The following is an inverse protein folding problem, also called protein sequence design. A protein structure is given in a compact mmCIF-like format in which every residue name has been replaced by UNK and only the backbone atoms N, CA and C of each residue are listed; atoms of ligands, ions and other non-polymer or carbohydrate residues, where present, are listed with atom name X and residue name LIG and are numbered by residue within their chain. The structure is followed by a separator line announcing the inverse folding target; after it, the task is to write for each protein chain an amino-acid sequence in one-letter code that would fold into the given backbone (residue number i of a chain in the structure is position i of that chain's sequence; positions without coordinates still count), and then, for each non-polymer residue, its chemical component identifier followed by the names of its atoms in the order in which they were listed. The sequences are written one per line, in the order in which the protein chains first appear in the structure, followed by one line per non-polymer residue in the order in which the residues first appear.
data_IF_029264340491
#
_entry.id   IF_029264340491
#
_cell.length_a   1.000
_cell.length_b   1.000
_cell.length_c   1.000
_cell.angle_alpha   90.00
_cell.angle_beta   90.00
_cell.angle_gamma   90.00
#
_symmetry.space_group_name_H-M   'P 1'
#
loop_
_entity.id
_entity.type
_entity.pdbx_description
1 polymer ?
#
# COMPACT_ATOMS: atom_id res chain seq x y z
N UNK A 1 -10.95 -16.66 12.56
CA UNK A 1 -11.87 -15.61 12.94
C UNK A 1 -11.40 -14.63 14.22
N UNK A 2 -11.63 -13.43 13.67
CA UNK A 2 -11.32 -12.17 14.59
C UNK A 2 -11.22 -11.84 15.77
N UNK A 3 -9.98 -11.03 16.41
CA UNK A 3 -11.04 -10.91 17.61
C UNK A 3 -12.15 -10.02 18.01
N UNK A 4 -11.99 -9.32 17.42
CA UNK A 4 -13.50 -8.63 17.36
C UNK A 4 -14.59 -9.29 16.85
N UNK A 5 -14.36 -10.49 16.28
CA UNK A 5 -15.62 -11.17 15.97
C UNK A 5 -15.64 -11.87 16.99
N UNK A 6 -14.65 -12.86 18.04
CA UNK A 6 -14.81 -13.46 19.18
C UNK A 6 -16.19 -12.64 20.22
N UNK A 7 -15.00 -11.00 20.25
CA UNK A 7 -15.82 -10.22 20.95
C UNK A 7 -16.74 -9.24 20.84
N UNK A 8 -17.44 -9.80 20.03
CA UNK A 8 -19.08 -8.83 18.97
C UNK A 8 -19.88 -10.10 18.96
N UNK A 9 -19.22 -11.09 18.64
CA UNK A 9 -19.97 -12.34 18.26
C UNK A 9 -20.80 -12.24 16.68
N UNK A 10 -21.69 -13.03 15.68
CA UNK A 10 -22.18 -13.09 14.32
C UNK A 10 -23.17 -11.81 14.79
N UNK A 11 -23.33 -11.32 13.67
CA UNK A 11 -23.64 -9.97 14.06
C UNK A 11 -24.04 -9.68 12.30
N UNK A 12 -25.43 -8.79 11.66
CA UNK A 12 -25.38 -8.72 10.53
C UNK A 12 -24.63 -7.88 9.82
N UNK A 13 -24.51 -7.77 8.06
CA UNK A 13 -23.66 -7.16 7.76
C UNK A 13 -23.61 -6.05 7.87
N UNK A 14 -24.72 -5.15 7.82
CA UNK A 14 -24.98 -3.63 8.14
C UNK A 14 -23.89 -3.49 9.14
N UNK A 15 -24.08 -4.16 10.56
CA UNK A 15 -23.08 -3.79 11.77
C UNK A 15 -21.95 -3.72 11.73
N UNK A 16 -21.54 -4.53 10.33
CA UNK A 16 -19.69 -5.29 10.08
C UNK A 16 -19.63 -3.83 9.70
N UNK A 17 -19.75 -3.16 8.31
CA UNK A 17 -19.85 -2.49 7.37
C UNK A 17 -19.95 -1.02 8.34
N UNK A 18 -20.62 -0.59 9.37
CA UNK A 18 -20.82 0.41 10.47
C UNK A 18 -19.29 0.59 11.61
N UNK A 19 -19.23 -0.71 11.75
CA UNK A 19 -17.78 -0.88 12.34
C UNK A 19 -16.43 -1.14 11.86
N UNK A 20 -16.82 -1.29 10.23
CA UNK A 20 -15.28 -0.87 9.01
C UNK A 20 -15.38 0.24 9.22
N UNK A 21 -16.82 1.19 8.96
CA UNK A 21 -16.09 2.67 8.69
C UNK A 21 -15.72 3.18 9.83
N UNK A 22 -16.25 2.90 11.19
CA UNK A 22 -15.49 3.50 12.56
C UNK A 22 -13.68 3.02 12.51
N UNK A 23 -13.61 1.83 12.34
CA UNK A 23 -12.56 1.40 11.86
C UNK A 23 -11.13 2.33 11.50
N UNK A 24 -11.99 2.62 9.99
CA UNK A 24 -11.67 3.64 8.96
C UNK A 24 -11.19 5.06 9.63
N UNK A 25 -12.18 5.49 10.35
CA UNK A 25 -11.75 6.96 11.32
C UNK A 25 -10.78 6.62 12.32
N UNK A 26 -10.81 5.40 13.04
CA UNK A 26 -10.03 5.47 14.25
C UNK A 26 -8.66 4.96 13.32
N UNK A 27 -8.04 4.44 11.97
CA UNK A 27 -7.06 3.80 12.01
C UNK A 27 -6.63 5.73 11.15
N UNK A 28 -7.27 6.45 10.26
CA UNK A 28 -6.66 7.42 10.36
C UNK A 28 -6.42 8.44 10.95
N UNK A 29 -7.14 8.57 12.33
CA UNK A 29 -6.75 9.63 13.64
C UNK A 29 -5.79 8.71 14.25
N UNK A 30 -5.31 7.76 14.26
CA UNK A 30 -4.42 7.11 14.95
C UNK A 30 -3.27 6.94 14.40
N UNK A 31 -3.24 6.87 12.87
CA UNK A 31 -1.66 7.56 11.77
C UNK A 31 -1.85 8.75 12.06
N UNK A 32 -2.24 10.03 12.04
CA UNK A 32 -2.12 11.45 12.22
C UNK A 32 -1.55 11.15 13.64
N UNK A 33 -1.87 10.60 14.99
CA UNK A 33 -1.61 10.58 16.05
C UNK A 33 0.03 10.41 15.36
N UNK A 34 0.49 9.12 15.45
CA UNK A 34 1.45 8.43 14.90
C UNK A 34 2.56 9.65 14.61
N UNK A 35 1.90 10.12 13.17
CA UNK A 35 3.01 10.59 12.29
C UNK A 35 3.39 12.34 13.71
N UNK A 36 2.37 12.49 14.06
CA UNK A 36 2.44 14.15 14.95
C UNK A 36 3.49 13.64 15.88
N UNK A 37 3.34 12.45 16.68
CA UNK A 37 4.24 12.20 17.95
C UNK A 37 5.22 11.49 17.48
N UNK A 38 5.71 11.11 16.36
CA UNK A 38 7.01 10.67 16.00
C UNK A 38 7.65 12.25 15.51
N UNK A 39 6.78 13.03 14.76
CA UNK A 39 7.58 14.15 14.16
C UNK A 39 8.42 14.77 14.83
N UNK A 40 7.79 15.35 16.09
CA UNK A 40 8.29 15.53 17.46
C UNK A 40 9.07 15.24 18.34
N UNK A 41 9.10 13.92 18.51
CA UNK A 41 9.72 13.20 19.06
C UNK A 41 11.45 13.29 17.89
N UNK A 42 11.31 13.44 16.80
CA UNK A 42 12.44 13.64 16.07
C UNK A 42 13.32 14.83 16.30
N UNK A 43 12.55 15.94 16.22
CA UNK A 43 13.35 16.84 16.34
C UNK A 43 13.65 17.42 17.48
N UNK A 44 12.84 16.73 18.99
CA UNK A 44 13.55 16.76 19.83
C UNK A 44 15.15 16.43 20.09
N UNK A 45 15.50 15.07 19.41
CA UNK A 45 16.10 14.44 19.10
C UNK A 45 17.34 15.05 18.19
N UNK A 46 17.39 15.84 17.77
CA UNK A 46 18.00 16.82 16.42
C UNK A 46 18.12 15.79 15.11
N UNK A 47 17.43 14.85 14.76
CA UNK A 47 17.67 14.05 14.08
C UNK A 47 17.40 14.80 12.58
N UNK A 48 18.37 14.19 11.51
CA UNK A 48 18.26 15.15 10.25
C UNK A 48 16.88 15.11 9.47
N UNK A 49 16.53 16.17 9.23
CA UNK A 49 15.18 15.74 8.46
C UNK A 49 15.43 14.96 7.00
N UNK A 50 16.63 14.56 6.90
CA UNK A 50 16.72 13.55 5.53
C UNK A 50 16.17 12.32 6.25
N UNK A 51 16.84 11.94 7.54
CA UNK A 51 16.45 10.88 8.36
C UNK A 51 15.06 10.96 8.50
N UNK A 52 14.21 11.88 9.22
CA UNK A 52 13.85 12.00 10.07
C UNK A 52 12.45 12.07 8.82
N UNK A 53 12.48 12.14 7.75
CA UNK A 53 11.37 12.12 6.40
C UNK A 53 11.70 10.64 5.54
N UNK A 54 12.82 10.42 5.58
CA UNK A 54 12.95 9.52 4.45
C UNK A 54 12.98 7.80 5.45
N UNK A 55 12.86 8.11 7.09
CA UNK A 55 12.75 6.85 7.27
C UNK A 55 12.10 6.36 8.54
N UNK A 56 12.23 7.59 9.34
CA UNK A 56 10.89 7.47 10.35
C UNK A 56 9.45 8.06 10.52
N UNK A 57 9.31 9.11 9.54
CA UNK A 57 8.26 9.51 9.48
C UNK A 57 7.28 8.35 8.58
N UNK A 58 8.26 8.10 7.10
CA UNK A 58 7.94 6.97 6.44
C UNK A 58 7.36 5.31 6.96
N UNK A 59 7.79 5.90 7.70
CA UNK A 59 7.54 4.09 8.86
C UNK A 59 6.51 4.52 9.24
N UNK A 60 6.13 5.60 9.98
CA UNK A 60 4.90 5.52 10.71
C UNK A 60 3.69 5.86 10.00
N UNK A 61 3.92 6.63 8.75
CA UNK A 61 3.14 6.40 8.03
C UNK A 61 2.26 5.20 7.39
N UNK A 62 3.26 4.82 7.00
CA UNK A 62 3.10 3.32 6.63
C UNK A 62 2.68 2.23 7.58
N UNK A 63 2.42 2.62 9.13
CA UNK A 63 2.21 1.84 9.77
C UNK A 63 0.58 1.12 9.47
N UNK A 64 -0.28 1.50 9.34
CA UNK A 64 -1.57 1.27 8.82
C UNK A 64 -1.46 0.06 7.59
N UNK A 65 -0.87 0.08 6.63
CA UNK A 65 0.18 -0.83 5.68
C UNK A 65 0.48 -2.13 5.87
N UNK A 66 1.19 -2.11 6.98
CA UNK A 66 2.16 -3.17 7.87
C UNK A 66 1.01 -3.81 8.69
N UNK A 67 0.32 -3.21 9.49
CA UNK A 67 -0.97 -3.55 10.47
C UNK A 67 -1.65 -4.10 9.47
N UNK A 68 -1.93 -4.19 8.30
CA UNK A 68 -2.83 -4.70 7.60
C UNK A 68 -2.47 -6.33 7.42
N UNK A 69 -1.22 -6.42 6.88
CA UNK A 69 -0.50 -7.73 6.03
C UNK A 69 0.00 -8.50 7.79
N UNK A 70 0.11 -7.88 8.85
CA UNK A 70 0.33 -8.49 10.37
C UNK A 70 -1.18 -9.09 10.54
N UNK A 71 -2.05 -8.24 10.58
CA UNK A 71 -3.60 -8.63 10.99
C UNK A 71 -3.88 -9.83 10.38
N UNK A 72 -4.13 -9.57 8.80
CA UNK A 72 -4.00 -10.98 7.67
C UNK A 72 -3.40 -11.68 7.98
N UNK A 73 -2.18 -12.37 8.30
CA UNK A 73 -1.19 -13.26 8.75
C UNK A 73 -1.23 -14.00 9.82
N UNK A 74 -1.10 -12.30 10.77
CA UNK A 74 -1.26 -13.07 12.23
C UNK A 74 -2.43 -14.06 13.19
N UNK A 75 -3.45 -13.07 13.00
CA UNK A 75 -4.70 -13.31 13.43
C UNK A 75 -5.75 -14.19 12.67
N UNK A 76 -5.64 -13.22 11.21
CA UNK A 76 -7.11 -14.13 10.38
C UNK A 76 -6.23 -15.76 9.56
N UNK A 77 -4.66 -15.68 9.09
CA UNK A 77 -4.35 -17.06 9.09
C UNK A 77 -4.42 -16.76 7.41
N UNK A 78 -4.65 -15.85 7.22
CA UNK A 78 -5.05 -15.26 5.55
C UNK A 78 -4.15 -14.61 4.99
N UNK A 79 -3.36 -14.84 4.09
CA UNK A 79 -2.10 -14.06 3.28
C UNK A 79 -2.89 -13.35 2.56
N UNK A 80 -3.88 -13.81 2.02
CA UNK A 80 -4.73 -13.27 0.50
C UNK A 80 -5.34 -11.97 0.77
N UNK A 81 -5.89 -11.91 2.14
CA UNK A 81 -6.76 -10.59 2.51
C UNK A 81 -5.65 -9.32 2.70
N UNK A 82 -4.82 -9.44 3.15
CA UNK A 82 -3.71 -8.57 3.09
C UNK A 82 -2.89 -8.26 2.19
N UNK A 83 -2.35 -9.36 1.51
CA UNK A 83 -1.48 -9.26 -0.32
C UNK A 83 -2.76 -8.60 -1.43
N UNK A 84 -3.69 -8.86 -1.06
CA UNK A 84 -5.00 -8.31 -1.67
C UNK A 84 -5.13 -6.89 -1.45
N UNK A 85 -5.16 -6.48 -0.62
CA UNK A 85 -5.39 -4.96 0.28
C UNK A 85 -3.93 -3.87 -0.21
N UNK A 86 -2.67 -4.74 0.27
CA UNK A 86 -1.67 -4.16 -0.25
C UNK A 86 -1.32 -3.81 -1.80
N UNK A 87 -1.68 -4.43 -2.69
CA UNK A 87 -1.30 -4.96 -3.63
C UNK A 87 -3.09 -3.47 -4.77
N UNK A 88 -3.69 -3.46 -4.18
CA UNK A 88 -4.67 -2.65 -4.41
C UNK A 88 -4.41 -1.47 -4.16
N UNK A 89 -3.94 -0.82 -2.91
CA UNK A 89 -3.75 0.41 -2.60
C UNK A 89 -2.07 0.40 -3.41
N UNK A 90 -1.26 0.32 -4.30
CA UNK A 90 -0.76 0.24 -4.85
C UNK A 90 -0.68 0.70 -6.29
N UNK A 91 -2.27 0.26 -6.32
CA UNK A 91 -3.03 0.00 -7.96
C UNK A 91 -4.05 1.81 -7.68
N UNK A 92 -4.20 2.04 -6.12
CA UNK A 92 -5.25 3.17 -5.99
C UNK A 92 -3.97 4.19 -5.85
N UNK A 93 -3.05 4.31 -5.14
CA UNK A 93 -2.29 5.15 -5.09
C UNK A 93 -1.50 5.59 -6.32
N UNK A 94 -1.16 4.72 -7.51
CA UNK A 94 -0.06 5.47 -8.93
C UNK A 94 -1.24 6.00 -9.29
N UNK A 95 -2.49 5.71 -9.54
CA UNK A 95 -3.25 6.09 -10.57
C UNK A 95 -4.64 7.12 -9.78
N UNK A 96 -5.45 7.01 -8.50
CA UNK A 96 -6.29 8.03 -7.80
C UNK A 96 -5.67 9.50 -7.73
N UNK A 97 -4.64 8.95 -6.90
CA UNK A 97 -3.50 9.85 -6.16
C UNK A 97 -3.34 10.76 -6.82
N UNK A 98 -2.51 10.37 -8.05
CA UNK A 98 -1.98 11.85 -9.09
C UNK A 98 -3.05 12.32 -9.91
N UNK A 99 -4.09 11.48 -10.65
CA UNK A 99 -5.10 11.92 -10.65
C UNK A 99 -6.01 13.20 -9.99
N UNK A 100 -6.14 12.97 -8.25
CA UNK A 100 -6.91 13.63 -8.27
C UNK A 100 -5.93 15.59 -7.44
N UNK A 101 -4.91 14.87 -7.55
CA UNK A 101 -4.02 15.71 -7.74
C UNK A 101 -4.07 16.83 -9.14
N UNK A 102 -3.75 16.27 -10.10
CA UNK A 102 -3.72 17.18 -11.09
C UNK A 102 -5.36 17.52 -11.60
N UNK A 103 -6.39 16.79 -11.06
CA UNK A 103 -7.62 17.90 -11.49
C UNK A 103 -8.10 18.29 -10.07
N UNK A 104 -8.01 18.82 -9.17
CA UNK A 104 -8.03 19.42 -8.48
C UNK A 104 -7.06 20.47 -8.04
N UNK A 105 -5.54 20.45 -8.34
CA UNK A 105 -4.43 21.83 -8.26
C UNK A 105 -4.20 22.26 -9.49
N UNK A 106 -4.29 21.59 -10.88
CA UNK A 106 -4.34 21.65 -12.08
C UNK A 106 -2.32 20.68 -12.14
N UNK A 107 -2.30 21.05 -13.67
CA UNK A 107 -1.11 20.48 -13.98
C UNK A 107 0.00 20.07 -12.80
N UNK A 108 0.95 19.22 -12.83
CA UNK A 108 1.53 18.61 -11.63
C UNK A 108 3.20 18.65 -12.03
N UNK A 109 4.04 19.68 -11.84
CA UNK A 109 5.27 19.80 -12.31
C UNK A 109 5.94 18.75 -11.54
N UNK A 110 6.37 18.02 -12.17
CA UNK A 110 7.65 16.44 -11.52
C UNK A 110 8.89 17.19 -11.20
N UNK A 111 9.53 16.61 -10.75
CA UNK A 111 11.28 16.85 -11.15
C UNK A 111 12.11 15.60 -11.67
N UNK A 112 13.03 15.36 -11.38
CA UNK A 112 13.74 14.13 -12.39
C UNK A 112 14.29 13.43 -11.14
N UNK A 113 14.41 14.23 -10.02
CA UNK A 113 14.43 13.45 -8.81
C UNK A 113 13.71 12.16 -8.67
N UNK A 114 12.38 12.97 -8.58
CA UNK A 114 10.58 12.00 -8.29
C UNK A 114 10.99 10.96 -9.55
N UNK A 115 11.08 11.31 -10.92
CA UNK A 115 10.63 10.44 -11.75
C UNK A 115 12.23 9.30 -12.15
N UNK A 116 13.61 9.55 -11.66
CA UNK A 116 14.63 8.71 -11.93
C UNK A 116 15.47 7.98 -10.36
N UNK A 117 14.77 8.77 -9.43
CA UNK A 117 14.88 7.80 -7.99
C UNK A 117 13.63 7.23 -7.66
N UNK A 118 12.86 8.00 -7.12
CA UNK A 118 11.27 6.90 -6.47
C UNK A 118 10.65 6.36 -7.65
N UNK A 119 10.30 6.58 -8.73
CA UNK A 119 9.65 6.00 -10.10
C UNK A 119 10.34 4.76 -10.76
N UNK A 120 11.76 4.89 -10.62
CA UNK A 120 12.21 3.83 -11.02
C UNK A 120 12.72 2.86 -9.86
N UNK A 121 12.82 3.64 -8.76
CA UNK A 121 13.23 2.56 -7.64
C UNK A 121 11.46 1.34 -7.65
N UNK A 122 10.27 2.59 -7.37
CA UNK A 122 9.27 1.40 -7.55
C UNK A 122 9.23 0.46 -8.79
N UNK A 123 9.20 1.22 -10.00
CA UNK A 123 9.65 -0.17 -11.12
C UNK A 123 10.15 -1.13 -10.78
N UNK A 124 11.45 -1.10 -9.81
CA UNK A 124 12.47 -2.04 -9.39
C UNK A 124 11.34 -2.59 -8.49
N UNK A 125 10.93 -2.60 -7.49
CA UNK A 125 10.09 -3.06 -6.95
C UNK A 125 9.26 -3.80 -7.12
N UNK A 126 8.29 -3.75 -8.08
CA UNK A 126 7.59 -3.90 -8.89
C UNK A 126 8.06 -5.65 -9.84
N UNK A 127 9.10 -5.29 -10.33
CA UNK A 127 9.62 -6.54 -10.90
C UNK A 127 10.55 -6.75 -9.62
N UNK A 128 11.16 -6.72 -8.56
CA UNK A 128 11.67 -7.79 -7.76
C UNK A 128 10.46 -8.47 -7.56
N UNK A 129 9.64 -8.16 -7.28
CA UNK A 129 8.20 -8.70 -6.32
C UNK A 129 7.83 -9.90 -7.91
N UNK A 130 7.61 -9.66 -8.83
CA UNK A 130 7.46 -10.04 -10.08
C UNK A 130 8.49 -11.34 -10.79
N UNK A 131 9.51 -11.12 -10.26
CA UNK A 131 10.94 -11.77 -10.04
C UNK A 131 10.52 -13.02 -9.06
N UNK A 132 10.18 -12.48 -8.18
CA UNK A 132 10.07 -13.70 -6.69
C UNK A 132 9.07 -14.92 -7.01
N UNK A 133 7.98 -14.07 -7.50
CA UNK A 133 6.89 -14.90 -7.63
C UNK A 133 7.20 -15.57 -8.76
N UNK A 134 7.67 -15.45 -9.77
CA UNK A 134 8.21 -16.51 -11.16
C UNK A 134 9.29 -17.43 -10.68
N UNK A 135 10.23 -17.47 -9.90
CA UNK A 135 10.75 -18.03 -9.16
C UNK A 135 10.42 -18.57 -8.65
N UNK A 136 9.31 -18.75 -7.53
CA UNK A 136 8.24 -19.27 -6.47
C UNK A 136 7.51 -20.54 -7.63
N UNK A 137 7.31 -20.20 -8.95
CA UNK A 137 6.73 -21.52 -9.65
C UNK A 137 7.68 -22.01 -10.54
N UNK A 138 8.87 -21.92 -10.52
CA UNK A 138 9.59 -22.84 -11.18
C UNK A 138 10.03 -23.53 -9.97
N UNK A 139 10.11 -23.73 -9.03
CA UNK A 139 9.69 -24.89 -7.49
C UNK A 139 8.91 -25.34 -7.57
N UNK A 140 7.69 -25.34 -8.38
CA UNK A 140 6.73 -26.18 -7.65
C UNK A 140 6.13 -26.98 -8.90
N UNK A 141 7.10 -27.77 -9.57
CA UNK A 141 7.33 -28.91 -10.67
C UNK A 141 5.93 -28.55 -12.00
N UNK A 142 5.73 -27.22 -12.28
CA UNK A 142 4.30 -26.97 -13.08
C UNK A 142 3.01 -26.76 -12.58
N UNK A 143 3.03 -26.54 -11.02
CA UNK A 143 2.01 -26.40 -10.58
C UNK A 143 1.63 -24.97 -10.61
N UNK A 144 -0.02 -24.64 -11.42
CA UNK A 144 -0.61 -23.25 -11.26
C UNK A 144 -0.04 -22.22 -9.97
N UNK A 145 0.82 -23.01 -8.95
CA UNK A 145 1.00 -22.29 -7.74
C UNK A 145 2.44 -22.00 -7.30
N UNK A 146 2.46 -20.07 -7.10
CA UNK A 146 3.79 -19.90 -6.44
C UNK A 146 4.28 -19.88 -5.28
N UNK A 147 5.19 -20.30 -4.85
CA UNK A 147 5.72 -20.81 -3.85
C UNK A 147 6.80 -20.02 -3.17
N UNK A 148 6.17 -19.13 -2.31
CA UNK A 148 6.67 -17.70 -1.90
C UNK A 148 7.72 -17.91 -0.20
N UNK A 149 9.19 -18.34 -0.42
CA UNK A 149 9.93 -18.99 0.78
C UNK A 149 10.39 -17.55 1.55
N UNK A 150 10.32 -17.72 3.00
CA UNK A 150 10.42 -16.44 3.80
C UNK A 150 12.14 -15.61 3.27
N UNK A 151 13.43 -16.50 2.56
CA UNK A 151 13.93 -16.08 2.60
C UNK A 151 14.22 -15.27 1.09
N UNK A 152 13.50 -15.37 -0.03
CA UNK A 152 12.79 -14.84 -0.66
C UNK A 152 11.86 -13.22 -0.28
N UNK A 153 11.13 -13.27 0.65
CA UNK A 153 10.86 -12.31 1.47
C UNK A 153 12.30 -11.46 2.01
N UNK A 154 12.87 -12.27 2.29
CA UNK A 154 14.15 -11.22 3.29
C UNK A 154 14.32 -10.35 2.44
N UNK A 155 14.46 -10.82 0.84
CA UNK A 155 15.75 -10.09 -0.29
C UNK A 155 15.11 -8.87 -0.78
N UNK A 156 13.45 -8.84 -0.84
CA UNK A 156 12.74 -7.91 -0.72
C UNK A 156 12.66 -6.79 0.13
N UNK A 157 12.83 -7.20 1.60
CA UNK A 157 13.18 -6.61 2.45
C UNK A 157 14.27 -5.93 2.41
N UNK A 158 15.39 -6.44 2.33
CA UNK A 158 16.61 -5.94 1.56
C UNK A 158 16.86 -4.99 1.09
N UNK A 159 16.64 -4.94 -0.98
CA UNK A 159 15.83 -4.40 -1.15
C UNK A 159 15.15 -2.92 -1.20
N UNK A 160 14.13 -3.40 -0.37
CA UNK A 160 13.70 -2.11 0.80
C UNK A 160 15.30 -1.10 1.62
N UNK A 161 15.74 -2.01 2.21
CA UNK A 161 17.22 -1.02 3.27
C UNK A 161 17.89 -0.34 2.13
N UNK A 162 18.07 -0.57 1.20
CA UNK A 162 18.91 -0.27 0.31
C UNK A 162 18.37 1.16 -0.59
N UNK A 163 16.40 0.63 -0.60
CA UNK A 163 16.15 2.21 -1.51
C UNK A 163 16.40 3.48 0.05
N UNK A 164 15.95 2.91 1.25
CA UNK A 164 16.03 3.63 2.12
C UNK A 164 17.50 4.58 2.44
N UNK A 165 18.63 3.74 2.19
CA UNK A 165 19.78 4.13 2.42
C UNK A 165 19.95 5.02 1.26
N UNK A 166 19.64 4.86 0.11
CA UNK A 166 19.86 5.76 -1.34
C UNK A 166 18.76 7.01 -0.80
N UNK A 167 17.73 6.87 -0.60
CA UNK A 167 17.14 8.07 -0.05
C UNK A 167 17.64 9.16 1.11
N UNK A 168 18.32 8.34 2.00
CA UNK A 168 19.37 9.50 3.02
C UNK A 168 20.84 9.65 2.28
N UNK A 169 21.43 8.84 1.33
CA UNK A 169 22.60 9.31 0.69
C UNK A 169 22.51 10.15 -0.14
N UNK A 170 20.89 11.19 -0.77
CA UNK A 170 20.88 11.61 -1.65
C UNK A 170 20.89 12.96 -0.93
N UNK A 171 22.18 13.50 -1.24
CA UNK A 171 22.84 15.66 -0.69
C UNK A 171 21.03 16.27 -0.60
N UNK A 172 20.56 15.85 -0.01
CA UNK A 172 19.36 16.82 0.37
C UNK A 172 19.84 18.11 1.31
N UNK A 173 20.36 19.07 1.16
CA UNK A 173 21.27 20.57 1.64
C UNK A 173 21.23 20.58 2.72
N UNK A 174 22.68 21.45 3.20
CA UNK A 174 22.50 21.09 4.48
C UNK A 174 21.70 22.54 5.53
N UNK A 175 22.03 22.60 6.73
CA UNK A 175 20.84 23.20 7.31
C UNK A 175 19.34 22.79 7.52
N UNK A 176 18.80 22.74 8.66
CA UNK A 176 19.05 23.43 9.80
C UNK A 176 18.78 22.48 10.83
N UNK A 177 19.77 22.34 11.78
CA UNK A 177 19.37 21.57 13.81
C UNK A 177 17.85 22.64 13.83
N UNK A 178 16.75 22.74 13.40
CA UNK A 178 15.76 23.23 14.74
C UNK A 178 16.35 23.15 15.70
N UNK A 179 16.07 24.45 16.33
CA UNK A 179 16.66 24.41 18.33
C UNK A 179 15.24 23.26 18.46
N UNK A 180 15.80 22.39 19.58
CA UNK A 180 15.06 21.45 20.29
C UNK A 180 13.76 21.84 21.14
N UNK A 181 13.09 22.03 20.32
CA UNK A 181 11.25 22.28 21.11
C UNK A 181 11.38 20.99 22.35
N UNK A 182 11.83 21.73 23.51
CA UNK A 182 11.35 20.90 24.46
C UNK A 182 10.15 19.82 24.48
N UNK A 183 10.03 18.92 24.18
CA UNK A 183 8.90 17.83 24.15
C UNK A 183 8.85 17.27 25.18
N UNK A 184 7.41 17.05 26.17
CA UNK A 184 7.43 16.38 27.02
C UNK A 184 7.67 14.34 26.35
N UNK A 185 9.25 13.99 26.03
CA UNK A 185 9.37 12.50 25.44
C UNK A 185 8.51 11.18 26.08
N UNK A 186 7.95 11.22 27.64
CA UNK A 186 7.01 10.22 27.86
C UNK A 186 5.82 10.27 27.13
N UNK A 187 5.20 11.82 27.22
CA UNK A 187 4.46 12.13 27.07
C UNK A 187 4.39 11.47 25.28
N UNK A 188 5.31 12.03 24.67
CA UNK A 188 4.87 11.63 23.14
C UNK A 188 5.23 10.24 22.82
N UNK A 189 5.91 9.56 23.46
CA UNK A 189 6.09 8.25 23.78
C UNK A 189 4.87 7.48 23.56
N UNK A 190 3.87 7.64 25.40
CA UNK A 190 2.71 6.90 25.32
C UNK A 190 1.54 7.68 24.48
N UNK A 191 1.31 8.78 23.75
CA UNK A 191 0.61 9.19 22.55
C UNK A 191 0.90 8.57 21.38
N UNK A 192 2.40 7.87 20.89
CA UNK A 192 2.31 7.46 19.88
C UNK A 192 2.18 5.57 20.20
N UNK A 193 2.52 5.03 21.32
CA UNK A 193 1.83 4.09 22.01
C UNK A 193 0.43 3.88 21.72
N UNK A 194 -0.54 4.78 22.22
CA UNK A 194 -1.50 4.52 22.06
C UNK A 194 -2.24 4.54 20.35
N UNK A 195 -1.46 5.58 19.76
CA UNK A 195 -1.86 5.67 18.13
C UNK A 195 -1.79 4.23 18.05
N UNK A 196 -0.48 3.28 17.66
CA UNK A 196 -0.59 2.27 17.50
C UNK A 196 -1.67 1.27 17.85
N UNK A 197 -1.53 1.25 19.16
CA UNK A 197 -2.97 0.60 19.56
C UNK A 197 -4.75 0.87 18.74
N UNK A 198 -4.62 2.11 18.58
CA UNK A 198 -5.92 2.57 17.97
C UNK A 198 -5.94 2.22 16.30
N UNK A 199 -4.62 2.18 15.81
CA UNK A 199 -4.26 2.05 14.43
C UNK A 199 -5.27 0.35 14.19
N UNK A 200 -4.48 -0.33 15.13
CA UNK A 200 -4.10 -2.08 15.26
C UNK A 200 -6.13 -2.38 15.50
N UNK A 201 -6.71 -1.63 16.42
CA UNK A 201 -8.46 -1.66 16.52
C UNK A 201 -8.23 -1.23 14.95
N UNK A 202 -8.93 -0.34 14.61
CA UNK A 202 -9.12 0.18 13.79
C UNK A 202 -9.23 -0.78 12.20
N UNK A 203 -7.91 -0.90 11.81
CA UNK A 203 -7.42 -1.78 11.03
C UNK A 203 -8.16 -3.50 11.25
N UNK A 204 -8.13 -4.02 11.78
CA UNK A 204 -8.86 -5.53 12.66
C UNK A 204 -10.24 -5.06 12.59
N UNK A 205 -10.92 -4.06 12.47
CA UNK A 205 -12.23 -3.70 12.03
C UNK A 205 -12.60 -3.75 10.73
N UNK A 206 -11.46 -3.41 9.95
CA UNK A 206 -11.76 -2.88 8.29
C UNK A 206 -11.49 -4.27 7.88
N UNK A 207 -10.22 -4.83 8.39
CA UNK A 207 -10.21 -6.51 7.62
C UNK A 207 -11.60 -7.44 7.89
N UNK A 208 -12.18 -7.33 8.91
CA UNK A 208 -12.99 -8.18 9.56
C UNK A 208 -14.46 -7.87 8.29
N UNK A 209 -14.83 -6.65 8.79
CA UNK A 209 -15.82 -6.12 7.87
C UNK A 209 -15.41 -6.10 6.10
N UNK A 210 -14.06 -6.28 5.66
CA UNK A 210 -13.94 -7.10 4.42
C UNK A 210 -14.39 -8.52 4.25
N UNK A 211 -13.97 -9.21 4.91
CA UNK A 211 -14.36 -11.04 5.42
C UNK A 211 -15.87 -10.97 5.08
N UNK A 212 -16.10 -10.26 5.95
CA UNK A 212 -17.46 -10.43 5.95
C UNK A 212 -18.40 -9.92 4.72
N UNK A 213 -17.81 -9.05 3.82
CA UNK A 213 -18.52 -8.18 2.91
C UNK A 213 -18.45 -9.91 1.84
N UNK A 214 -16.99 -10.51 1.57
CA UNK A 214 -16.82 -11.24 1.26
C UNK A 214 -17.45 -12.49 0.83
N UNK A 215 -17.82 -12.97 2.17
CA UNK A 215 -18.53 -14.00 2.82
C UNK A 215 -20.00 -13.76 2.45
N UNK A 216 -20.62 -12.69 2.18
CA UNK A 216 -21.97 -12.24 2.30
C UNK A 216 -22.13 -12.26 0.25
N UNK A 217 -21.37 -11.98 -0.31
CA UNK A 217 -21.22 -11.92 -1.51
C UNK A 217 -20.80 -13.18 -2.27
N UNK A 218 -20.16 -14.35 -1.69
CA UNK A 218 -19.65 -15.49 -2.08
C UNK A 218 -18.42 -15.10 -2.87
N UNK A 219 -18.11 -14.39 -2.28
CA UNK A 219 -16.80 -13.81 -3.52
C UNK A 219 -15.38 -13.89 -2.68
N UNK A 220 -13.78 -14.27 -3.46
CA UNK A 220 -12.93 -14.49 -2.96
C UNK A 220 -12.30 -12.94 -2.24
N UNK A 221 -12.19 -13.58 -0.63
CA UNK A 221 -11.65 -12.59 -0.04
C UNK A 221 -10.48 -11.49 -0.39
N UNK A 222 -9.61 -12.21 -0.80
CA UNK A 222 -8.46 -11.40 -2.11
C UNK A 222 -8.93 -9.99 -3.14
N UNK A 223 -10.11 -10.33 -3.89
CA UNK A 223 -10.78 -9.81 -4.57
C UNK A 223 -11.56 -8.47 -4.27
N UNK A 224 -12.32 -8.47 -2.88
CA UNK A 224 -12.77 -7.78 -1.96
C UNK A 224 -11.68 -7.04 -1.67
N UNK A 225 -10.43 -7.57 -0.83
CA UNK A 225 -9.46 -6.57 -0.56
C UNK A 225 -8.80 -5.86 -1.55
N UNK A 226 -8.64 -6.13 -2.03
CA UNK A 226 -8.54 -5.29 -3.45
C UNK A 226 -8.75 -4.28 -4.04
N UNK A 227 -9.83 -4.66 -3.74
CA UNK A 227 -11.08 -3.35 -4.45
C UNK A 227 -11.77 -2.62 -3.10
N UNK A 228 -12.24 -3.00 -2.22
CA UNK A 228 -12.82 -2.44 -0.60
C UNK A 228 -11.53 -2.08 0.45
N UNK A 229 -10.83 -2.43 0.66
CA UNK A 229 -10.13 -2.49 1.93
C UNK A 229 -9.02 -1.68 1.53
N UNK A 230 -8.69 -2.10 0.03
CA UNK A 230 -7.41 -1.10 -0.55
C UNK A 230 -7.94 0.34 -0.55
N UNK A 231 -9.05 0.67 -0.74
CA UNK A 231 -9.79 1.52 -1.32
C UNK A 231 -9.81 2.94 0.07
N UNK A 232 -10.55 2.08 1.26
CA UNK A 232 -10.21 2.37 2.54
C UNK A 232 -9.11 3.03 3.54
N UNK A 233 -8.16 2.00 2.61
CA UNK A 233 -7.11 2.19 3.35
C UNK A 233 -5.82 3.99 2.66
N UNK A 234 -6.25 3.58 1.05
CA UNK A 234 -5.55 4.59 0.82
C UNK A 234 -6.49 6.33 0.82
N UNK A 235 -7.66 5.95 1.32
CA UNK A 235 -8.14 7.29 1.68
C UNK A 235 -8.10 8.87 2.17
N UNK A 236 -6.80 8.34 3.17
CA UNK A 236 -6.59 9.26 4.07
C UNK A 236 -5.09 9.87 3.02
N UNK A 237 -4.41 9.28 2.51
CA UNK A 237 -3.53 9.31 1.63
C UNK A 237 -3.76 9.90 0.12
N UNK A 238 -4.69 10.08 -0.18
CA UNK A 238 -5.58 10.92 -0.99
C UNK A 238 -6.06 12.45 -0.77
N UNK A 239 -6.29 12.52 0.76
CA UNK A 239 -6.67 13.69 1.17
C UNK A 239 -5.64 14.44 1.53
N UNK A 240 -4.15 13.55 1.97
CA UNK A 240 -3.25 14.24 2.33
C UNK A 240 -2.67 14.78 0.96
N UNK A 241 -2.87 14.02 -0.27
CA UNK A 241 -1.94 14.31 -1.36
C UNK A 241 -2.65 15.42 -2.26
N UNK A 242 -3.90 15.47 -2.12
CA UNK A 242 -4.75 16.49 -2.95
C UNK A 242 -4.17 17.69 -2.13
N UNK A 243 -4.33 17.62 -0.17
CA UNK A 243 -3.82 19.17 0.50
C UNK A 243 -2.71 19.31 0.18
N UNK A 244 -1.24 18.59 0.03
CA UNK A 244 -0.02 19.04 -0.73
C UNK A 244 -0.22 19.65 -1.56
N UNK A 245 -1.39 19.28 -3.04
CA UNK A 245 -0.93 19.85 -4.08
C UNK A 245 -1.96 21.33 -4.03
N UNK A 246 -2.96 20.84 -3.09
CA UNK A 246 -3.67 22.54 -3.46
C UNK A 246 -2.21 23.56 -2.55
N UNK A 247 -1.56 23.28 -1.79
CA UNK A 247 -0.26 23.87 -0.92
C UNK A 247 0.83 24.60 -1.54
N UNK A 248 0.68 23.91 -2.95
CA UNK A 248 1.51 23.59 -4.23
C UNK A 248 3.00 22.93 -4.07
N UNK A 249 2.75 22.05 -2.92
CA UNK A 249 3.59 21.00 -2.69
C UNK A 249 3.07 19.44 -3.35
N UNK A 250 3.27 20.02 -5.01
CA UNK A 250 2.76 18.64 -5.65
C UNK A 250 3.69 17.67 -5.92
N UNK A 251 4.77 18.15 -5.74
CA UNK A 251 6.15 17.44 -6.50
C UNK A 251 6.37 16.15 -4.94
N UNK A 252 5.50 16.38 -4.01
CA UNK A 252 5.92 15.82 -2.69
C UNK A 252 4.85 14.96 -2.37
N UNK A 253 3.06 15.53 -2.59
CA UNK A 253 2.34 14.19 -3.36
C UNK A 253 2.69 13.01 -3.92
N UNK A 254 3.37 13.69 -5.58
CA UNK A 254 3.54 12.06 -6.03
C UNK A 254 5.08 11.09 -5.89
N UNK A 255 5.93 11.89 -5.14
CA UNK A 255 7.10 11.58 -4.21
C UNK A 255 6.41 10.65 -3.04
N UNK A 256 5.37 10.68 -2.21
CA UNK A 256 4.99 9.72 -1.22
C UNK A 256 3.88 8.81 -1.92
N UNK A 257 2.95 8.68 -3.24
CA UNK A 257 3.34 7.40 -4.11
C UNK A 257 3.81 6.64 -4.06
N UNK A 258 4.74 7.05 -4.63
CA UNK A 258 5.83 5.94 -4.83
C UNK A 258 6.46 5.54 -4.06
N UNK A 259 7.36 6.22 -2.85
CA UNK A 259 7.62 5.60 -1.48
C UNK A 259 6.23 5.07 -0.43
N UNK A 260 5.06 5.32 -0.25
CA UNK A 260 4.38 3.97 0.30
C UNK A 260 3.83 3.07 -0.94
N UNK A 261 3.91 3.12 -2.25
CA UNK A 261 3.93 1.90 -2.65
C UNK A 261 5.23 0.97 -2.67
N UNK A 262 6.64 1.36 -2.47
CA UNK A 262 7.55 0.84 -2.62
C UNK A 262 7.70 0.44 -1.52
N UNK A 263 7.04 0.86 -0.33
CA UNK A 263 7.16 0.00 0.89
C UNK A 263 6.08 -1.21 1.10
N UNK A 264 4.87 -0.98 0.36
CA UNK A 264 3.50 -1.85 0.71
C UNK A 264 4.62 -3.32 -0.56
N UNK A 265 5.14 -3.01 -1.47
CA UNK A 265 5.72 -4.26 -2.55
C UNK A 265 6.46 -4.65 -1.83
N UNK A 266 8.10 -4.15 -0.93
CA UNK A 266 8.65 -4.34 -1.01
C UNK A 266 9.73 -4.47 0.91
N UNK A 267 8.67 -3.98 1.39
CA UNK A 267 8.90 -4.60 3.06
C UNK A 267 7.83 -5.27 3.51
N UNK A 268 6.40 -4.35 3.21
CA UNK A 268 4.96 -5.10 4.02
C UNK A 268 4.39 -6.08 3.50
N UNK A 269 4.39 -6.62 2.61
CA UNK A 269 3.96 -7.72 1.62
C UNK A 269 5.23 -8.48 2.31
N UNK A 270 6.72 -8.62 1.81
CA UNK A 270 7.73 -9.78 2.12
C UNK A 270 7.54 -9.88 3.84
N UNK A 271 7.37 -9.03 4.71
CA UNK A 271 7.24 -8.90 5.90
C UNK A 271 5.64 -10.09 6.37
N UNK A 272 5.21 -9.44 5.75
CA UNK A 272 3.73 -11.08 5.73
C UNK A 272 4.05 -12.65 5.26
N UNK A 273 4.71 -12.67 4.70
CA UNK A 273 5.55 -13.85 3.96
C UNK A 273 6.43 -14.14 5.00
N UNK A 274 7.50 -13.52 5.27
CA UNK A 274 8.13 -14.32 6.14
C UNK A 274 7.37 -14.96 7.78
N UNK A 275 6.52 -13.65 8.15
CA UNK A 275 6.10 -14.30 9.38
C UNK A 275 5.13 -15.31 9.44
N UNK A 276 4.82 -15.42 8.02
CA UNK A 276 3.83 -16.92 7.38
C UNK A 276 4.51 -17.93 7.38
N UNK A 277 6.05 -18.13 7.42
CA UNK A 277 6.45 -19.11 7.66
C UNK A 277 6.82 -19.09 5.69
N UNK A 278 6.68 -18.52 5.18
CA UNK A 278 6.24 -19.10 3.16
C UNK A 278 5.01 -18.65 3.34
N UNK A 279 4.56 -18.29 1.86
CA UNK A 279 3.08 -18.69 1.32
C UNK A 279 2.97 -19.48 -0.16
N UNK A 280 2.00 -20.01 -0.43
CA UNK A 280 1.59 -20.62 -1.50
C UNK A 280 0.25 -19.38 -2.40
N UNK A 281 1.00 -18.74 -3.47
CA UNK A 281 -0.40 -17.96 -3.60
C UNK A 281 -0.39 -18.79 -5.48
N UNK A 282 -1.67 -18.48 -6.21
CA UNK A 282 -2.25 -19.09 -7.01
C UNK A 282 -1.73 -17.44 -8.41
N UNK A 283 -0.71 -18.79 -9.41
CA UNK A 283 -0.13 -17.75 -9.96
C UNK A 283 -0.49 -17.00 -11.04
N UNK A 284 -1.90 -17.71 -11.68
CA UNK A 284 -2.72 -17.39 -12.40
C UNK A 284 -3.66 -16.35 -11.94
N UNK A 285 -3.98 -16.16 -10.74
CA UNK A 285 -4.45 -14.85 -10.39
C UNK A 285 -3.68 -13.84 -10.18
N UNK A 286 -2.14 -14.26 -9.58
CA UNK A 286 -1.31 -12.84 -8.97
C UNK A 286 -0.44 -12.50 -10.10
N UNK A 287 -0.37 -13.19 -11.51
CA UNK A 287 0.53 -12.15 -12.78
C UNK A 287 -0.27 -11.61 -13.26
N UNK A 288 -1.70 -11.59 -13.40
CA UNK A 288 -2.75 -10.53 -14.56
C UNK A 288 -2.47 -9.03 -13.47
N UNK A 289 -2.85 -9.43 -12.42
CA UNK A 289 -3.10 -8.18 -11.60
C UNK A 289 -1.35 -7.61 -11.27
N UNK A 290 -0.46 -8.21 -11.46
CA UNK A 290 1.19 -7.41 -11.34
C UNK A 290 1.01 -7.40 -12.25
N UNK A 291 1.11 -7.77 -13.31
CA UNK A 291 1.10 -7.31 -14.80
C UNK A 291 0.60 -6.02 -15.46
N UNK A 292 -0.69 -5.99 -14.26
CA UNK A 292 -1.63 -4.65 -14.26
C UNK A 292 -1.09 -3.59 -13.81
N UNK A 293 -0.45 -3.92 -12.77
CA UNK A 293 0.47 -2.80 -11.86
C UNK A 293 1.71 -2.28 -12.33
N UNK A 294 2.31 -3.25 -13.27
CA UNK A 294 3.47 -3.01 -13.73
C UNK A 294 3.46 -2.07 -15.07
N UNK A 295 1.99 -2.47 -16.28
CA UNK A 295 1.19 -1.67 -17.00
C UNK A 295 1.12 -0.16 -16.85
N UNK A 296 0.25 -0.01 -15.67
CA UNK A 296 -0.31 1.49 -14.91
C UNK A 296 0.72 1.41 -14.36
N UNK A 297 2.13 1.70 -13.81
CA UNK A 297 3.27 1.69 -13.22
C UNK A 297 4.05 2.65 -14.26
N UNK A 298 4.20 1.72 -15.99
CA UNK A 298 5.00 2.08 -16.64
C UNK A 298 4.25 3.84 -17.55
N UNK A 299 3.05 3.24 -17.30
CA UNK A 299 2.41 4.63 -18.18
C UNK A 299 2.47 5.73 -16.85
N UNK A 300 2.10 5.92 -15.77
CA UNK A 300 2.31 6.62 -15.02
C UNK A 300 3.60 7.67 -14.75
N UNK A 301 4.78 6.61 -14.64
CA UNK A 301 6.35 6.71 -15.48
C UNK A 301 6.39 7.42 -16.51
N UNK A 302 6.14 7.07 -18.01
CA UNK A 302 6.17 7.73 -19.03
C UNK A 302 5.54 8.88 -19.65
N UNK A 303 4.46 9.23 -18.59
CA UNK A 303 3.69 10.28 -18.30
C UNK A 303 4.37 11.56 -17.38
N UNK A 304 4.66 10.78 -16.20
CA UNK A 304 5.79 12.31 -15.24
C UNK A 304 6.70 12.44 -15.86
N UNK A 305 7.64 11.35 -17.34
CA UNK A 305 8.59 11.95 -17.42
C UNK A 305 8.33 12.82 -18.65
N UNK A 306 7.61 12.69 -19.33
CA UNK A 306 6.98 14.00 -20.19
C UNK A 306 7.04 15.07 -19.93
N UNK A 307 7.78 16.11 -20.16
CA UNK A 307 7.77 17.68 -20.00
C UNK A 307 8.15 17.63 -18.35
N UNK A 308 8.45 16.48 -17.06
CA UNK A 308 8.36 16.12 -16.19
C UNK A 308 7.25 17.23 -15.52
N UNK A 309 5.59 16.67 -16.38
CA UNK A 309 4.40 17.37 -15.52
C UNK A 309 3.47 15.82 -15.66
N UNK A 310 2.82 16.10 -14.88
CA UNK A 310 1.21 15.41 -15.31
C UNK A 310 0.46 16.25 -15.32
N UNK A 311 -0.47 16.20 -16.19
CA UNK A 311 -1.24 17.01 -16.93
C UNK A 311 -2.99 16.41 -16.25
N UNK A 312 -3.86 17.58 -16.05
CA UNK A 312 -5.10 17.42 -15.98
C UNK A 312 -6.04 16.65 -16.90
N UNK A 313 -5.37 16.77 -18.22
CA UNK A 313 -6.13 14.92 -19.28
C UNK A 313 -5.52 13.96 -18.72
N UNK A 314 -4.02 13.81 -18.10
CA UNK A 314 -3.59 12.59 -17.72
C UNK A 314 -3.80 11.93 -16.92
N UNK A 315 -4.44 12.79 -15.67
CA UNK A 315 -5.27 12.77 -14.79
C UNK A 315 -6.57 12.04 -15.02
N UNK A 316 -7.32 12.55 -16.15
CA UNK A 316 -9.00 11.87 -16.35
C UNK A 316 -8.37 10.19 -17.13
N UNK A 317 -7.29 9.97 -17.74
CA UNK A 317 -6.74 8.96 -18.32
C UNK A 317 -6.22 7.93 -17.28
N UNK A 318 -5.92 8.28 -16.05
CA UNK A 318 -5.65 7.29 -14.82
C UNK A 318 -7.03 7.11 -14.11
N UNK A 319 -7.75 7.92 -13.99
CA UNK A 319 -8.96 7.95 -12.96
C UNK A 319 -9.85 6.61 -14.18
N UNK A 320 -9.66 6.64 -15.75
CA UNK A 320 -10.21 5.88 -16.13
C UNK A 320 -9.61 4.25 -16.64
N UNK A 321 -8.76 4.42 -15.89
CA UNK A 321 -8.12 3.43 -15.60
C UNK A 321 -8.10 2.68 -14.37
N UNK A 322 -8.26 3.02 -13.49
CA UNK A 322 -8.87 2.73 -12.19
C UNK A 322 -10.20 2.51 -12.35
N UNK A 323 -11.04 3.08 -12.96
CA UNK A 323 -12.41 2.67 -13.28
C UNK A 323 -12.48 1.19 -13.86
N UNK A 324 -11.74 1.29 -14.93
CA UNK A 324 -11.86 -0.20 -15.96
C UNK A 324 -10.92 -1.26 -14.67
N UNK A 325 -10.31 -0.67 -14.25
CA UNK A 325 -9.64 -2.03 -12.85
C UNK A 325 -10.67 -2.28 -11.83
N UNK A 326 -11.21 -1.28 -11.35
CA UNK A 326 -12.67 -1.57 -10.21
C UNK A 326 -13.71 -2.79 -11.11
N UNK A 327 -13.82 -2.47 -12.71
CA UNK A 327 -14.95 -3.05 -13.15
C UNK A 327 -14.39 -4.62 -13.45
N UNK A 328 -13.17 -4.68 -13.58
CA UNK A 328 -12.49 -5.87 -14.19
C UNK A 328 -12.54 -6.68 -13.08
N UNK A 329 -12.09 -6.56 -11.69
CA UNK A 329 -11.94 -7.14 -10.33
C UNK A 329 -13.12 -7.48 -9.79
N UNK A 330 -14.15 -6.33 -10.29
CA UNK A 330 -15.86 -6.48 -10.06
C UNK A 330 -16.10 -7.78 -10.45
N UNK A 331 -15.93 -8.08 -11.81
CA UNK A 331 -16.70 -8.96 -12.64
C UNK A 331 -16.03 -10.39 -12.17
N UNK A 332 -14.34 -10.31 -11.87
CA UNK A 332 -14.01 -11.29 -11.35
C UNK A 332 -14.25 -11.95 -10.15
N UNK A 333 -14.88 -11.50 -9.49
CA UNK A 333 -15.52 -11.52 -7.79
C UNK A 333 -16.64 -12.17 -7.83
N UNK A 334 -17.53 -11.98 -9.00
CA UNK A 334 -18.85 -12.42 -9.56
C UNK A 334 -18.48 -13.29 -10.15
N UNK A 335 -17.39 -13.93 -11.03
CA UNK A 335 -17.50 -14.99 -11.55
C UNK A 335 -17.88 -14.70 -13.29
N UNK A 336 -18.61 -13.20 -13.55
CA UNK A 336 -18.58 -12.92 -14.45
C UNK A 336 -17.76 -13.43 -16.19
N UNK A 337 -16.70 -12.65 -15.73
CA UNK A 337 -15.47 -12.87 -16.03
C UNK A 337 -14.43 -14.13 -15.59
N UNK A 338 -14.18 -14.92 -16.31
CA UNK A 338 -12.95 -16.12 -16.10
C UNK A 338 -11.66 -15.95 -16.24
N UNK A 339 -11.29 -14.57 -16.29
CA UNK A 339 -9.55 -13.87 -16.64
C UNK A 339 -8.65 -14.72 -15.73
N UNK A 340 -9.13 -14.44 -14.42
CA UNK A 340 -8.36 -15.46 -13.01
C UNK A 340 -8.91 -16.83 -13.00
N UNK A 341 -9.88 -17.30 -13.75
CA UNK A 341 -9.80 -19.09 -13.07
C UNK A 341 -9.48 -20.30 -13.94
N UNK A 342 -9.27 -21.07 -13.31
CA UNK A 342 -7.95 -21.75 -14.08
C UNK A 342 -8.64 -22.77 -15.35
N UNK A 343 -10.17 -22.50 -15.63
CA UNK A 343 -10.44 -23.26 -16.96
C UNK A 343 -9.90 -22.33 -17.98
N UNK A 344 -9.69 -21.28 -17.91
CA UNK A 344 -9.34 -20.29 -19.68
C UNK A 344 -8.60 -20.26 -19.89
N UNK A 345 -7.12 -20.60 -18.84
CA UNK A 345 -5.81 -20.95 -19.32
C UNK A 345 -5.14 -22.38 -19.70
N UNK A 346 -6.12 -23.21 -18.87
CA UNK A 346 -5.61 -24.65 -19.76
C UNK A 346 -5.72 -24.48 -21.29
N UNK A 347 -6.68 -23.59 -22.20
CA UNK A 347 -6.75 -24.04 -23.39
C UNK A 347 -5.54 -22.83 -24.00
N UNK A 348 -4.95 -22.18 -23.12
CA UNK A 348 -3.84 -21.11 -23.81
C UNK A 348 -2.44 -21.91 -23.38
N UNK A 349 -2.15 -22.93 -22.72
CA UNK A 349 -1.01 -22.50 -22.07
C UNK A 349 -0.68 -24.53 -22.52
N UNK A 350 -1.55 -25.16 -22.79
CA UNK A 350 -1.85 -26.39 -23.32
C UNK A 350 -1.74 -27.13 -22.27
#
# INVERSE_FOLDING_TARGET
MTVLQELVGDQSLAVWIVLGAIGFLLTWKGANVIESTTSKISDHFGVSQAIQGGLIVAAATSFPELAIILISVLVLGDFGVGAGALIGTAVFNILVIPAAVSITSGDTTTTQGIVYRDAIFYMVAVLALFGVIALGVLGTDGREIARITPQMGVGLVVLYGVYVILLAGGKSGASDLKRAESTNVPKQAGLFAAGLVVVLVGVESMVTMTVQIADALDAPSFLISVTVLSALSSFPDLLVGVKMGKAGDKRAAIANVFGTNTFNLVAALPIGVILAGGVSIGFLTSVPLLLFLFYTTLVVVVMAATDFEITTEEGYVFLAMYVAFLGWMTAEAFGITTFLTESTLRTIVG
#
